data_IF_846751151455
#
_entry.id   IF_846751151455
#
_cell.length_a   1.000
_cell.length_b   1.000
_cell.length_c   1.000
_cell.angle_alpha   90.00
_cell.angle_beta   90.00
_cell.angle_gamma   90.00
#
_symmetry.space_group_name_H-M   'P 1'
#
loop_
_entity.id
_entity.type
_entity.pdbx_description
1 polymer ?
#
# COMPACT_ATOMS: atom_id res chain seq x y z
N UNK A 1 3.33 2.08 -7.71
CA UNK A 1 1.81 1.38 -7.71
C UNK A 1 1.23 2.52 -8.12
N UNK A 2 0.25 2.60 -9.12
CA UNK A 2 -1.06 3.12 -9.31
C UNK A 2 -1.93 3.02 -8.34
N UNK A 3 -2.34 4.13 -7.39
CA UNK A 3 -3.28 3.88 -6.38
C UNK A 3 -4.71 4.39 -6.90
N UNK A 4 -4.45 5.12 -7.88
CA UNK A 4 -6.21 5.58 -8.54
C UNK A 4 -6.90 4.21 -8.58
N UNK A 5 -6.34 3.23 -9.10
CA UNK A 5 -6.82 1.87 -9.61
C UNK A 5 -7.58 1.31 -8.24
N UNK A 6 -6.77 1.44 -6.60
CA UNK A 6 -7.70 1.30 -5.74
C UNK A 6 -8.72 2.53 -5.25
N UNK A 7 -8.77 3.50 -5.54
CA UNK A 7 -8.98 4.83 -5.18
C UNK A 7 -10.82 4.98 -6.23
N UNK A 8 -10.67 4.59 -7.43
CA UNK A 8 -11.72 5.24 -8.28
C UNK A 8 -13.03 4.59 -7.86
N UNK A 9 -13.81 5.47 -7.87
CA UNK A 9 -15.40 4.94 -7.71
C UNK A 9 -15.81 4.89 -9.20
N UNK A 10 -15.51 5.16 -9.88
CA UNK A 10 -15.98 5.24 -11.54
C UNK A 10 -15.08 4.82 -12.52
N UNK A 11 -15.38 3.88 -13.22
CA UNK A 11 -14.36 3.46 -14.79
C UNK A 11 -13.05 2.55 -14.43
N UNK A 12 -13.07 2.09 -13.13
CA UNK A 12 -12.39 0.79 -13.31
C UNK A 12 -12.66 -0.21 -13.18
N UNK A 13 -12.22 -1.05 -14.28
CA UNK A 13 -13.08 -2.61 -13.95
C UNK A 13 -12.48 -3.34 -12.67
N UNK A 14 -13.63 -4.43 -12.50
CA UNK A 14 -13.54 -5.26 -10.69
C UNK A 14 -12.01 -5.84 -11.11
N UNK A 15 -11.61 -6.63 -12.30
CA UNK A 15 -10.14 -6.70 -12.61
C UNK A 15 -8.92 -5.90 -12.18
N UNK A 16 -9.32 -4.64 -12.82
CA UNK A 16 -8.27 -3.86 -12.52
C UNK A 16 -8.14 -3.71 -11.25
N UNK A 17 -9.13 -3.47 -10.46
CA UNK A 17 -9.60 -3.59 -8.89
C UNK A 17 -8.48 -4.29 -8.45
N UNK A 18 -8.81 -5.72 -8.95
CA UNK A 18 -8.14 -6.76 -7.99
C UNK A 18 -6.70 -6.87 -8.53
N UNK A 19 -6.40 -6.85 -9.72
CA UNK A 19 -4.71 -6.69 -10.18
C UNK A 19 -4.08 -5.50 -8.81
N UNK A 20 -4.61 -4.32 -8.63
CA UNK A 20 -4.06 -3.35 -7.84
C UNK A 20 -4.00 -3.40 -6.49
N UNK A 21 -4.69 -4.37 -5.82
CA UNK A 21 -4.79 -5.22 -4.74
C UNK A 21 -3.72 -6.45 -4.53
N UNK A 22 -4.03 -7.04 -5.51
CA UNK A 22 -2.63 -8.11 -5.54
C UNK A 22 -1.38 -7.49 -5.90
N UNK A 23 -0.98 -6.47 -6.13
CA UNK A 23 0.16 -5.44 -6.20
C UNK A 23 0.63 -5.36 -4.85
N UNK A 24 -0.65 -4.57 -4.64
CA UNK A 24 -0.11 -3.55 -2.93
C UNK A 24 0.33 -4.87 -1.79
N UNK A 25 -0.53 -5.63 -2.03
CA UNK A 25 -0.38 -7.32 -0.95
C UNK A 25 0.60 -7.61 -1.33
N UNK A 26 1.60 -7.60 -2.86
CA UNK A 26 2.56 -8.26 -2.65
C UNK A 26 3.68 -6.88 -2.49
N UNK A 27 3.38 -5.92 -2.43
CA UNK A 27 4.55 -4.70 -1.43
C UNK A 27 4.58 -5.02 -0.05
N UNK A 28 3.63 -5.16 0.64
CA UNK A 28 3.13 -5.64 1.78
C UNK A 28 4.07 -6.77 2.39
N UNK A 29 4.24 -7.95 1.58
CA UNK A 29 5.18 -9.12 1.49
C UNK A 29 6.40 -8.76 1.18
N UNK A 30 6.83 -7.92 0.84
CA UNK A 30 8.13 -7.57 -0.03
C UNK A 30 8.95 -6.99 1.67
N UNK A 31 8.06 -5.85 1.59
CA UNK A 31 8.50 -5.04 2.72
C UNK A 31 8.78 -5.41 4.11
N UNK A 32 7.73 -6.68 4.27
CA UNK A 32 7.96 -7.83 5.72
C UNK A 32 8.83 -8.88 5.29
N UNK A 33 9.52 -9.27 4.28
CA UNK A 33 10.72 -9.81 3.97
C UNK A 33 12.20 -9.44 3.99
N UNK A 34 11.85 -7.80 3.49
CA UNK A 34 13.47 -6.67 3.79
C UNK A 34 13.08 -6.47 5.33
N UNK A 35 11.83 -5.96 5.88
CA UNK A 35 12.16 -5.96 7.45
C UNK A 35 12.83 -7.06 8.48
N UNK A 36 12.69 -8.68 7.99
CA UNK A 36 12.71 -9.86 8.65
C UNK A 36 14.31 -9.55 8.30
N UNK A 37 15.09 -9.11 7.53
CA UNK A 37 16.59 -9.08 7.33
C UNK A 37 17.20 -8.10 7.79
N UNK A 38 16.40 -6.63 7.77
CA UNK A 38 17.17 -5.36 7.57
C UNK A 38 16.09 -4.44 8.65
N UNK A 39 16.46 -4.59 10.18
CA UNK A 39 15.45 -3.59 10.75
C UNK A 39 15.19 -2.11 10.61
N UNK A 40 16.27 -1.56 9.47
CA UNK A 40 15.75 -0.32 8.76
C UNK A 40 14.49 -0.25 7.88
N UNK A 41 14.11 -1.34 7.22
CA UNK A 41 12.75 -1.45 7.01
C UNK A 41 11.75 -1.70 7.28
N UNK A 42 11.54 -1.46 8.87
CA UNK A 42 10.16 -1.51 9.86
C UNK A 42 9.31 -0.67 9.08
N UNK A 43 9.81 0.49 9.47
CA UNK A 43 8.70 1.71 9.14
C UNK A 43 7.95 1.81 7.57
N UNK A 44 9.01 1.33 6.91
CA UNK A 44 8.04 0.82 5.90
C UNK A 44 7.03 -0.14 5.41
N UNK A 45 7.51 -1.21 5.91
CA UNK A 45 6.58 -2.39 6.82
C UNK A 45 5.10 -1.73 7.55
N UNK A 46 5.67 -1.23 8.79
CA UNK A 46 4.13 -0.59 9.32
C UNK A 46 3.47 0.77 8.53
N UNK A 47 4.13 1.12 7.41
CA UNK A 47 3.15 2.06 6.74
C UNK A 47 2.46 1.59 5.78
N UNK A 48 2.80 0.67 5.03
CA UNK A 48 1.75 -0.37 3.80
C UNK A 48 1.12 -1.59 4.97
N UNK A 49 1.27 -2.07 5.69
CA UNK A 49 0.44 -2.12 6.37
C UNK A 49 -1.05 -1.28 6.92
N UNK A 50 -0.67 -0.33 7.29
CA UNK A 50 -1.70 0.38 7.55
C UNK A 50 -2.34 0.97 6.41
N UNK A 51 -1.89 1.46 5.37
CA UNK A 51 -2.36 1.43 4.01
C UNK A 51 -3.32 0.01 3.98
N UNK A 52 -2.76 -0.89 3.69
CA UNK A 52 -3.47 -2.13 3.68
C UNK A 52 -4.55 -2.23 3.81
N UNK A 53 -4.88 -1.98 5.27
CA UNK A 53 -5.63 -2.05 6.49
C UNK A 53 -6.54 -1.33 6.19
N UNK A 54 -6.06 -0.54 6.18
CA UNK A 54 -7.07 1.11 5.92
C UNK A 54 -7.96 0.59 4.82
N UNK A 55 -7.40 0.00 3.21
CA UNK A 55 -7.79 -0.07 1.87
C UNK A 55 -9.26 -1.21 2.44
N UNK A 56 -8.71 -2.13 2.95
CA UNK A 56 -9.60 -3.82 2.72
C UNK A 56 -10.74 -3.65 3.71
N UNK A 57 -10.56 -2.49 4.95
CA UNK A 57 -11.75 -2.44 6.22
C UNK A 57 -12.69 -1.58 5.25
N UNK A 58 -12.37 -0.05 4.72
CA UNK A 58 -13.56 0.64 4.30
C UNK A 58 -13.70 0.03 3.18
N UNK A 59 -13.14 0.29 2.13
CA UNK A 59 -13.11 -0.13 0.44
C UNK A 59 -13.23 0.88 -0.02
N UNK A 60 -12.50 2.34 0.43
CA UNK A 60 -11.86 3.27 0.68
C UNK A 60 -10.81 4.16 0.92
N UNK A 61 -9.93 4.30 0.30
CA UNK A 61 -8.65 5.09 0.29
C UNK A 61 -8.71 6.02 0.81
N UNK A 62 -9.60 6.43 1.92
CA UNK A 62 -9.84 7.84 3.14
C UNK A 62 -8.34 8.40 3.28
N UNK A 63 -8.36 9.65 3.75
CA UNK A 63 -7.41 10.58 3.80
C UNK A 63 -6.18 9.59 5.03
N UNK A 64 -6.28 8.82 5.79
CA UNK A 64 -5.30 8.33 6.53
C UNK A 64 -4.41 7.34 5.64
N UNK A 65 -5.30 6.43 4.78
CA UNK A 65 -4.78 5.23 3.68
C UNK A 65 -3.68 6.22 2.91
N UNK A 66 -4.11 7.09 2.10
CA UNK A 66 -3.31 8.35 1.37
C UNK A 66 -2.11 8.51 2.36
N UNK A 67 -2.33 9.12 3.61
CA UNK A 67 -1.43 9.58 4.10
C UNK A 67 -0.34 8.51 4.45
N UNK A 68 -0.50 7.33 5.03
CA UNK A 68 -0.10 6.17 5.05
C UNK A 68 1.22 5.82 3.82
N UNK A 69 0.41 5.69 2.32
CA UNK A 69 0.82 5.57 1.35
C UNK A 69 1.88 6.61 0.97
N UNK A 70 1.79 7.97 1.14
CA UNK A 70 2.49 9.24 0.75
C UNK A 70 3.93 8.90 2.15
N UNK A 71 3.84 8.35 2.94
CA UNK A 71 4.85 8.16 4.29
C UNK A 71 5.85 6.60 3.48
N UNK A 72 4.70 5.85 3.04
CA UNK A 72 5.80 4.53 2.67
C UNK A 72 6.79 5.28 1.13
N UNK A 73 6.02 6.14 -0.01
CA UNK A 73 6.97 6.79 -0.96
C UNK A 73 8.09 7.61 -0.20
N UNK A 74 7.98 8.20 0.84
CA UNK A 74 9.08 8.89 1.19
C UNK A 74 10.25 7.96 1.83
N UNK A 75 9.73 7.03 2.63
CA UNK A 75 10.42 6.05 3.27
C UNK A 75 11.31 5.20 2.14
N UNK A 76 10.72 5.01 0.80
CA UNK A 76 11.45 4.50 -0.43
C UNK A 76 12.51 5.08 -0.67
N UNK A 77 12.31 6.37 -1.26
CA UNK A 77 12.98 7.31 -1.75
C UNK A 77 14.47 7.51 -1.01
N UNK A 78 14.44 7.26 0.58
CA UNK A 78 15.71 7.63 1.34
C UNK A 78 16.42 6.62 1.62
N UNK A 79 15.83 5.25 1.16
CA UNK A 79 16.80 3.93 1.25
C UNK A 79 17.19 3.95 -0.22
#
# INVERSE_FOLDING_TARGET
MDESLLTARDGVSDDQRMQALHRFQGAVSLAQAAAATDASYKPLEQSLIQAYNGYVTRFDSGPESKKALEKARHICADL
#
